data_IF_535167079856
#
_entry.id   IF_535167079856
#
_cell.length_a   1.000
_cell.length_b   1.000
_cell.length_c   1.000
_cell.angle_alpha   90.00
_cell.angle_beta   90.00
_cell.angle_gamma   90.00
#
_symmetry.space_group_name_H-M   'P 1'
#
loop_
_entity.id
_entity.type
_entity.pdbx_description
1 polymer ?
#
# COMPACT_ATOMS: atom_id res chain seq x y z
N UNK A 1 -11.46 -7.76 17.99
CA UNK A 1 -9.90 -8.20 18.15
C UNK A 1 -9.21 -7.01 19.00
N UNK A 2 -8.23 -7.86 20.01
CA UNK A 2 -7.48 -6.97 20.48
C UNK A 2 -6.35 -6.86 19.81
N UNK A 3 -5.52 -5.44 19.68
CA UNK A 3 -4.65 -4.96 19.07
C UNK A 3 -3.38 -5.44 19.47
N UNK A 4 -2.29 -6.00 18.53
CA UNK A 4 -0.87 -6.26 19.28
C UNK A 4 -0.46 -4.92 19.82
N UNK A 5 0.70 -4.93 20.42
CA UNK A 5 1.61 -3.39 20.85
C UNK A 5 2.41 -2.56 20.37
N UNK A 6 2.41 -3.60 18.93
CA UNK A 6 3.40 -3.23 17.72
C UNK A 6 2.37 -2.12 16.86
N UNK A 7 1.35 -2.98 16.35
CA UNK A 7 -0.16 -2.05 15.91
C UNK A 7 -0.69 -0.76 16.66
N UNK A 8 -0.76 -1.33 18.06
CA UNK A 8 -0.77 0.09 18.86
C UNK A 8 -0.05 1.70 18.25
N UNK A 9 1.35 0.91 18.24
CA UNK A 9 2.30 2.20 18.59
C UNK A 9 2.13 2.92 16.87
N UNK A 10 1.97 1.87 15.64
CA UNK A 10 2.00 2.70 14.34
C UNK A 10 0.50 3.57 14.27
N UNK A 11 -0.46 3.11 14.99
CA UNK A 11 -1.73 3.66 14.63
C UNK A 11 -2.05 5.21 15.51
N UNK A 12 -0.90 5.35 16.13
CA UNK A 12 -0.45 6.29 17.03
C UNK A 12 0.30 7.50 16.22
N UNK A 13 0.77 6.70 15.29
CA UNK A 13 1.29 7.57 14.41
C UNK A 13 1.03 8.44 13.32
N UNK A 14 -0.08 7.28 13.13
CA UNK A 14 -0.77 7.26 11.32
C UNK A 14 -2.47 8.63 12.48
N UNK A 15 -2.73 9.52 11.60
CA UNK A 15 -3.78 10.39 11.76
C UNK A 15 -4.75 9.72 10.46
N UNK A 16 -5.90 9.03 10.42
CA UNK A 16 -6.52 8.63 9.34
C UNK A 16 -7.72 9.64 8.68
N UNK A 17 -7.50 10.68 9.49
CA UNK A 17 -8.80 12.30 8.84
C UNK A 17 -7.15 13.00 8.02
N UNK A 18 -6.38 13.09 8.33
CA UNK A 18 -5.56 13.61 7.40
C UNK A 18 -5.33 13.47 5.94
N UNK A 19 -4.96 14.27 5.42
CA UNK A 19 -4.76 14.03 4.01
C UNK A 19 -3.60 13.98 4.18
N UNK A 20 -2.65 13.03 3.63
CA UNK A 20 -1.15 13.36 3.94
C UNK A 20 -0.89 13.67 2.34
N UNK A 21 0.15 14.03 2.09
CA UNK A 21 0.72 14.52 0.50
C UNK A 21 1.77 12.83 -0.12
N UNK A 22 2.08 12.67 -1.06
CA UNK A 22 2.45 11.53 -1.57
C UNK A 22 3.92 11.60 -0.44
N UNK A 23 4.53 12.56 -0.34
CA UNK A 23 6.17 12.69 -0.39
C UNK A 23 6.18 12.38 1.29
N UNK A 24 4.95 13.15 2.53
CA UNK A 24 5.10 12.43 3.57
C UNK A 24 3.95 11.45 3.56
N UNK A 25 3.62 10.58 3.06
CA UNK A 25 3.10 9.47 3.31
C UNK A 25 4.22 8.17 2.90
N UNK A 26 5.06 8.49 1.59
CA UNK A 26 6.41 7.67 1.71
C UNK A 26 7.25 7.78 2.88
N UNK A 27 7.26 8.88 3.38
CA UNK A 27 8.19 8.89 4.66
C UNK A 27 7.49 8.11 5.88
N UNK A 28 6.28 8.47 6.45
CA UNK A 28 5.63 7.64 6.72
C UNK A 28 5.58 6.13 7.23
N UNK A 29 5.70 5.59 5.59
CA UNK A 29 5.68 4.25 5.23
C UNK A 29 6.93 4.01 5.75
N UNK A 30 8.11 4.49 5.44
CA UNK A 30 9.82 4.12 5.70
C UNK A 30 9.89 4.29 7.32
N UNK A 31 9.01 4.85 7.97
CA UNK A 31 9.35 4.79 9.26
C UNK A 31 8.38 4.07 10.52
N UNK A 32 6.96 3.77 9.38
CA UNK A 32 6.45 2.50 10.10
C UNK A 32 6.88 1.33 9.84
N UNK A 33 8.07 1.20 9.20
CA UNK A 33 8.54 0.04 8.57
C UNK A 33 9.51 -0.93 9.39
N UNK A 34 9.36 -1.78 10.14
CA UNK A 34 9.83 -2.50 11.63
C UNK A 34 10.78 -3.69 11.52
N UNK A 35 10.54 -4.40 10.34
CA UNK A 35 10.71 -5.20 9.93
C UNK A 35 11.95 -5.45 9.83
N UNK A 36 13.40 -6.59 10.21
CA UNK A 36 14.01 -6.97 9.52
C UNK A 36 15.08 -7.40 7.93
N UNK A 37 13.69 -7.21 7.22
CA UNK A 37 13.83 -7.99 6.19
C UNK A 37 12.86 -6.88 5.30
N UNK A 38 13.31 -6.94 3.52
CA UNK A 38 12.85 -5.97 2.87
C UNK A 38 11.16 -5.95 1.98
N UNK A 39 10.41 -5.01 3.40
CA UNK A 39 9.04 -4.79 3.50
C UNK A 39 8.64 -3.99 1.96
N UNK A 40 7.62 -4.67 1.45
CA UNK A 40 6.33 -4.57 -0.11
C UNK A 40 5.61 -3.18 0.16
N UNK A 41 5.50 -2.53 0.17
CA UNK A 41 4.40 -1.09 -0.12
C UNK A 41 3.00 -1.48 -0.92
N UNK A 42 2.57 -1.19 -0.29
CA UNK A 42 0.84 -1.57 -0.82
C UNK A 42 -0.03 -0.26 -1.12
N UNK A 43 -0.60 -0.15 -2.06
CA UNK A 43 -1.39 1.09 -2.21
C UNK A 43 -2.93 0.70 -2.19
N UNK A 44 -4.23 0.95 -1.19
CA UNK A 44 -5.01 0.62 -1.29
C UNK A 44 -6.30 1.57 -2.65
N UNK A 45 -6.66 1.66 -3.64
CA UNK A 45 -7.10 2.47 -4.12
C UNK A 45 -8.74 1.62 -4.07
N UNK A 46 -9.83 2.88 -3.91
CA UNK A 46 -11.05 2.69 -4.13
C UNK A 46 -11.50 3.43 -5.41
N UNK A 47 -11.92 2.51 -6.02
CA UNK A 47 -12.66 2.69 -7.66
C UNK A 47 -13.74 2.93 -7.64
N UNK A 48 -14.68 3.22 -6.88
CA UNK A 48 -16.21 3.51 -6.84
C UNK A 48 -17.13 2.42 -8.13
N UNK A 49 -16.58 1.41 -8.68
CA UNK A 49 -16.90 1.14 -9.41
C UNK A 49 -17.71 -0.62 -8.88
N UNK A 50 -19.31 -0.59 -9.32
CA UNK A 50 -20.11 -1.78 -8.76
C UNK A 50 -19.24 -3.14 -9.83
N UNK A 51 -19.08 -3.79 -8.50
CA UNK A 51 -18.56 -5.37 -9.25
C UNK A 51 -19.64 -5.87 -9.71
N UNK A 52 -20.76 -5.63 -9.33
CA UNK A 52 -22.23 -6.67 -10.26
C UNK A 52 -22.20 -5.88 -11.30
N UNK A 53 -21.67 -5.34 -12.10
CA UNK A 53 -21.93 -5.07 -13.11
C UNK A 53 -20.49 -5.36 -13.82
N UNK A 54 -20.85 -6.16 -14.93
CA UNK A 54 -19.68 -6.98 -15.82
C UNK A 54 -18.42 -5.63 -16.54
N UNK A 55 -19.22 -5.05 -17.15
CA UNK A 55 -18.70 -4.23 -17.83
C UNK A 55 -17.80 -2.72 -16.99
N UNK A 56 -18.08 -2.46 -15.77
CA UNK A 56 -17.10 -1.75 -14.87
C UNK A 56 -15.92 -2.65 -14.30
N UNK A 57 -15.64 -3.95 -14.43
CA UNK A 57 -14.58 -4.75 -13.76
C UNK A 57 -13.46 -4.04 -14.18
N UNK A 58 -12.43 -3.68 -13.40
CA UNK A 58 -11.24 -2.97 -14.69
C UNK A 58 -10.60 -3.78 -13.97
N UNK A 59 -9.92 -4.35 -14.99
CA UNK A 59 -8.18 -5.58 -15.11
C UNK A 59 -7.69 -4.90 -16.05
N UNK A 60 -6.22 -4.33 -15.26
CA UNK A 60 -5.09 -4.11 -16.19
C UNK A 60 -4.05 -4.32 -15.63
N UNK A 61 -3.00 -4.30 -16.72
CA UNK A 61 -1.43 -4.32 -16.41
C UNK A 61 -0.66 -3.22 -16.20
N UNK A 62 0.19 -2.21 -14.93
CA UNK A 62 0.77 -1.12 -15.73
C UNK A 62 2.42 -1.42 -15.43
N UNK A 63 3.26 -1.24 -15.93
CA UNK A 63 4.56 -1.63 -16.14
C UNK A 63 5.35 -0.27 -14.97
N UNK A 64 5.65 -0.52 -13.97
CA UNK A 64 6.31 0.45 -13.19
C UNK A 64 7.61 0.89 -13.54
N UNK A 65 7.56 2.24 -13.82
CA UNK A 65 9.16 2.80 -14.38
C UNK A 65 10.49 2.44 -13.42
N UNK A 66 10.13 2.07 -12.09
CA UNK A 66 11.06 2.01 -11.22
C UNK A 66 11.00 0.43 -10.99
N UNK A 67 10.44 -0.97 -11.83
CA UNK A 67 10.18 -1.94 -11.49
C UNK A 67 9.34 -2.02 -10.43
N UNK A 68 9.46 -3.33 -9.93
CA UNK A 68 8.66 -3.86 -8.69
C UNK A 68 9.74 -4.67 -7.68
N UNK A 69 11.71 -4.93 -8.10
CA UNK A 69 12.56 -5.43 -7.22
C UNK A 69 13.03 -6.61 -7.71
N UNK A 70 11.91 -7.31 -8.34
CA UNK A 70 11.90 -8.84 -8.52
C UNK A 70 12.34 -9.12 -9.99
N UNK A 71 13.40 -9.33 -10.12
CA UNK A 71 13.88 -10.10 -11.90
C UNK A 71 12.35 -10.68 -12.32
N UNK A 72 11.58 -10.27 -13.38
CA UNK A 72 11.19 -11.32 -13.73
C UNK A 72 12.09 -12.38 -14.94
N UNK A 73 12.09 -13.75 -14.73
CA UNK A 73 12.87 -14.28 -15.64
C UNK A 73 11.84 -14.80 -16.15
N UNK A 74 11.93 -15.13 -17.64
CA UNK A 74 11.18 -16.14 -18.91
C UNK A 74 11.76 -16.95 -18.88
N UNK A 75 10.86 -18.10 -18.68
CA UNK A 75 11.71 -19.27 -19.11
C UNK A 75 11.52 -19.63 -20.62
#
# INVERSE_FOLDING_TARGET
MAWTKRQKKIKKKIDRQKIYGADEAFTLVKDCANAKFTESVEAAIRLGVDPRKSDQNVRGSSKLPNGTGKTVRVA
#
